data_IF_969166578947
#
_entry.id   IF_969166578947
#
_cell.length_a   1.000
_cell.length_b   1.000
_cell.length_c   1.000
_cell.angle_alpha   90.00
_cell.angle_beta   90.00
_cell.angle_gamma   90.00
#
_symmetry.space_group_name_H-M   'P 1'
#
loop_
_entity.id
_entity.type
_entity.pdbx_description
1 polymer ?
#
# COMPACT_ATOMS: atom_id res chain seq x y z
N UNK A 1 -4.96 11.93 25.29
CA UNK A 1 -4.73 13.26 24.77
C UNK A 1 -3.46 13.24 24.23
N UNK A 2 -2.95 14.41 23.58
CA UNK A 2 -2.08 14.41 22.08
C UNK A 2 -0.94 13.87 22.91
N UNK A 3 -0.33 14.14 24.11
CA UNK A 3 0.87 14.15 24.98
C UNK A 3 1.17 12.39 25.47
N UNK A 4 -0.30 11.85 25.70
CA UNK A 4 -0.09 10.07 25.72
C UNK A 4 0.73 9.63 24.51
N UNK A 5 -0.50 9.75 23.05
CA UNK A 5 -0.17 9.54 21.75
C UNK A 5 0.83 9.53 21.13
N UNK A 6 1.72 10.73 21.52
CA UNK A 6 3.29 11.09 21.05
C UNK A 6 4.31 10.49 22.18
N UNK A 7 3.90 10.31 23.22
CA UNK A 7 4.39 9.03 23.96
C UNK A 7 4.54 7.75 23.56
N UNK A 8 3.35 6.58 23.56
CA UNK A 8 3.32 5.75 23.18
C UNK A 8 3.48 5.90 20.80
N UNK A 9 3.73 6.71 20.36
CA UNK A 9 4.41 6.14 19.22
C UNK A 9 6.04 6.47 19.61
N UNK A 10 6.60 7.06 20.39
CA UNK A 10 7.96 7.48 20.94
C UNK A 10 8.47 5.94 21.66
N UNK A 11 7.37 5.09 22.32
CA UNK A 11 7.87 3.77 22.49
C UNK A 11 7.59 2.95 21.93
N UNK A 12 7.22 2.80 20.34
CA UNK A 12 6.97 1.95 19.13
C UNK A 12 8.36 2.21 18.70
N UNK A 13 8.50 3.16 18.51
CA UNK A 13 9.86 3.87 17.58
C UNK A 13 11.02 2.71 18.31
N UNK A 14 11.11 3.25 19.39
CA UNK A 14 12.51 2.57 20.46
C UNK A 14 12.70 1.41 19.85
N UNK A 15 10.85 0.43 20.64
CA UNK A 15 11.09 -0.92 20.42
C UNK A 15 11.56 -1.33 19.15
N UNK A 16 10.99 -0.75 17.76
CA UNK A 16 11.24 -1.56 16.24
C UNK A 16 12.65 -1.03 16.20
N UNK A 17 13.47 0.34 16.70
CA UNK A 17 14.64 0.33 16.25
C UNK A 17 15.90 -0.64 17.07
N UNK A 18 15.77 -0.86 18.77
CA UNK A 18 16.06 -2.02 19.02
C UNK A 18 16.19 -3.13 18.34
N UNK A 19 14.64 -3.73 17.94
CA UNK A 19 14.36 -4.60 17.09
C UNK A 19 15.19 -5.70 16.12
N UNK A 20 14.86 -4.25 15.12
CA UNK A 20 16.12 -3.91 13.22
C UNK A 20 17.60 -3.87 13.82
N UNK A 21 17.91 -3.42 14.83
CA UNK A 21 19.53 -3.39 15.02
C UNK A 21 19.63 -5.09 15.90
N UNK A 22 19.01 -5.66 16.30
CA UNK A 22 19.06 -6.83 16.97
C UNK A 22 19.37 -7.99 15.77
N UNK A 23 18.44 -7.84 14.49
CA UNK A 23 18.21 -8.37 13.60
C UNK A 23 19.54 -8.62 12.53
N UNK A 24 20.08 -7.28 12.58
CA UNK A 24 20.89 -6.68 11.99
C UNK A 24 22.19 -7.38 11.94
N UNK A 25 22.57 -7.39 13.66
CA UNK A 25 23.35 -8.01 14.25
C UNK A 25 23.33 -9.66 14.05
N UNK A 26 22.48 -10.14 14.35
CA UNK A 26 22.44 -11.52 14.98
C UNK A 26 21.62 -12.52 13.96
N UNK A 27 20.93 -12.10 12.88
CA UNK A 27 20.58 -12.33 11.49
C UNK A 27 19.53 -13.47 12.54
N UNK A 28 19.45 -14.82 11.97
CA UNK A 28 18.79 -16.22 11.74
C UNK A 28 18.63 -16.30 13.32
N UNK A 29 19.27 -16.12 14.22
CA UNK A 29 18.98 -16.29 15.86
C UNK A 29 18.39 -15.21 16.60
N UNK A 30 18.65 -13.77 16.03
CA UNK A 30 17.52 -12.59 16.32
C UNK A 30 16.27 -13.42 15.91
N UNK A 31 16.14 -13.72 14.86
CA UNK A 31 14.48 -13.91 14.56
C UNK A 31 14.53 -14.91 15.09
N UNK A 32 15.08 -16.07 15.23
CA UNK A 32 14.37 -17.49 16.15
C UNK A 32 14.10 -16.99 17.47
N UNK A 33 14.99 -15.88 18.39
CA UNK A 33 14.42 -15.42 19.70
C UNK A 33 13.37 -14.66 19.83
N UNK A 34 12.87 -13.89 19.05
CA UNK A 34 11.93 -12.66 18.61
C UNK A 34 10.40 -13.76 18.44
N UNK A 35 10.50 -14.76 17.10
CA UNK A 35 9.46 -15.45 17.21
C UNK A 35 8.98 -16.62 18.20
N UNK A 36 10.17 -16.70 19.03
CA UNK A 36 10.27 -17.74 20.59
C UNK A 36 9.15 -16.52 21.44
N UNK A 37 9.63 -15.36 21.49
CA UNK A 37 9.00 -14.64 22.05
C UNK A 37 7.54 -14.06 21.82
N UNK A 38 7.83 -13.87 20.29
CA UNK A 38 6.20 -13.11 20.21
C UNK A 38 5.04 -13.55 19.66
N UNK A 39 5.59 -15.07 19.27
CA UNK A 39 4.99 -16.06 17.97
C UNK A 39 4.73 -17.35 18.80
N UNK A 40 5.38 -17.24 20.07
CA UNK A 40 5.76 -18.39 20.76
C UNK A 40 5.79 -19.98 19.76
N UNK A 41 6.55 -19.78 18.38
CA UNK A 41 6.67 -20.48 17.32
C UNK A 41 8.40 -21.10 17.16
N UNK A 42 8.91 -21.79 17.35
CA UNK A 42 10.39 -21.85 16.70
C UNK A 42 10.71 -23.13 15.53
N UNK A 43 10.21 -22.93 14.41
CA UNK A 43 10.13 -24.23 13.76
C UNK A 43 11.80 -24.68 13.49
N UNK A 44 11.96 -25.78 12.92
CA UNK A 44 13.67 -26.08 11.89
C UNK A 44 13.58 -24.76 10.89
N UNK A 45 13.04 -24.81 10.17
CA UNK A 45 12.71 -23.89 9.36
C UNK A 45 11.96 -22.93 9.38
N UNK A 46 12.19 -21.78 8.91
CA UNK A 46 10.78 -20.68 8.70
C UNK A 46 9.94 -20.78 6.94
N UNK A 47 10.92 -20.92 6.06
CA UNK A 47 10.36 -20.93 5.07
C UNK A 47 9.84 -22.42 4.96
N UNK A 48 9.01 -22.23 4.35
CA UNK A 48 8.39 -23.70 3.69
C UNK A 48 8.37 -24.56 2.53
N UNK A 49 8.49 -25.91 2.60
CA UNK A 49 8.96 -26.24 1.89
C UNK A 49 7.76 -27.01 1.08
N UNK A 50 7.72 -27.67 -0.18
CA UNK A 50 6.94 -27.79 -1.31
C UNK A 50 5.71 -28.81 -0.59
N UNK A 51 5.97 -29.58 0.26
CA UNK A 51 5.62 -30.88 0.99
C UNK A 51 4.50 -29.69 1.79
N UNK A 52 5.16 -29.06 2.56
CA UNK A 52 4.38 -28.08 3.51
C UNK A 52 3.17 -27.76 3.04
N UNK A 53 3.56 -26.76 2.10
CA UNK A 53 2.27 -26.12 1.46
C UNK A 53 1.39 -26.75 0.88
N UNK A 54 1.87 -28.34 0.18
CA UNK A 54 0.77 -28.97 -0.53
C UNK A 54 -0.01 -29.59 0.22
N UNK A 55 0.44 -30.00 2.25
CA UNK A 55 -0.22 -30.26 2.97
C UNK A 55 -1.09 -29.17 3.70
N UNK A 56 -0.57 -27.83 3.50
CA UNK A 56 -1.46 -26.80 3.85
C UNK A 56 -2.74 -26.68 3.23
N UNK A 57 -2.72 -26.26 1.66
CA UNK A 57 -3.70 -26.65 0.44
C UNK A 57 -4.42 -27.86 1.02
N UNK A 58 -4.45 -29.11 1.17
CA UNK A 58 -5.20 -30.13 0.90
C UNK A 58 -5.92 -29.97 3.09
N UNK A 59 -5.51 -29.05 4.14
CA UNK A 59 -6.66 -29.07 4.53
C UNK A 59 -7.57 -27.73 4.25
N UNK A 60 -7.38 -26.82 3.78
CA UNK A 60 -8.51 -26.11 2.66
C UNK A 60 -9.55 -26.82 2.37
N UNK A 61 -10.83 -25.94 2.88
CA UNK A 61 -12.19 -27.28 2.39
C UNK A 61 -12.49 -26.57 0.94
N UNK A 62 -13.06 -27.24 -0.01
CA UNK A 62 -13.42 -27.20 -1.29
C UNK A 62 -14.16 -26.41 -1.75
N UNK A 63 -14.91 -25.54 -0.61
CA UNK A 63 -15.55 -24.05 -0.39
C UNK A 63 -14.70 -22.95 -0.60
N UNK A 64 -13.74 -23.06 0.74
CA UNK A 64 -12.85 -21.86 0.92
C UNK A 64 -12.16 -21.62 -0.33
N UNK A 65 -11.47 -22.55 -0.73
CA UNK A 65 -10.81 -22.83 -1.97
C UNK A 65 -11.04 -21.78 -3.07
N UNK A 66 -12.63 -22.48 -3.61
CA UNK A 66 -13.46 -21.93 -4.76
C UNK A 66 -13.74 -19.99 -4.14
N UNK A 67 -13.41 -19.84 -2.75
CA UNK A 67 -13.94 -18.54 -2.57
C UNK A 67 -12.83 -17.97 -2.93
N UNK A 68 -11.68 -17.73 -2.24
CA UNK A 68 -10.09 -17.82 -2.71
C UNK A 68 -9.87 -17.79 -4.05
N UNK A 69 -10.26 -18.45 -5.28
CA UNK A 69 -10.15 -18.57 -6.23
C UNK A 69 -10.86 -17.58 -6.96
N UNK A 70 -12.04 -17.00 -6.12
CA UNK A 70 -12.95 -16.24 -7.11
C UNK A 70 -12.34 -14.91 -6.56
N UNK A 71 -11.72 -14.49 -5.59
CA UNK A 71 -11.21 -12.97 -4.97
C UNK A 71 -10.04 -13.22 -6.18
N UNK A 72 -9.51 -13.96 -6.20
CA UNK A 72 -8.06 -13.87 -7.02
C UNK A 72 -8.32 -13.71 -8.37
N UNK A 73 -9.39 -14.44 -8.82
CA UNK A 73 -9.90 -14.16 -10.48
C UNK A 73 -10.39 -13.07 -10.47
N UNK A 74 -10.72 -11.84 -9.26
CA UNK A 74 -11.09 -10.36 -9.87
C UNK A 74 -10.17 -9.30 -9.53
N UNK A 75 -9.50 -10.02 -8.60
CA UNK A 75 -8.22 -9.29 -8.19
C UNK A 75 -7.39 -8.92 -9.56
N UNK A 76 -6.87 -10.17 -10.47
CA UNK A 76 -6.14 -10.30 -11.13
C UNK A 76 -6.72 -9.70 -12.38
N UNK A 77 -7.88 -10.08 -12.78
CA UNK A 77 -8.74 -8.88 -13.94
C UNK A 77 -8.11 -7.47 -13.86
N UNK A 78 -8.59 -6.63 -12.72
CA UNK A 78 -8.60 -5.68 -11.97
C UNK A 78 -6.64 -4.90 -12.27
N UNK A 79 -6.27 -6.03 -11.76
CA UNK A 79 -4.86 -5.82 -11.65
C UNK A 79 -4.12 -5.95 -13.14
N UNK A 80 -4.12 -6.58 -14.05
CA UNK A 80 -4.39 -6.59 -15.78
C UNK A 80 -4.87 -5.26 -16.53
N UNK A 81 -5.67 -5.18 -15.80
CA UNK A 81 -6.68 -3.80 -16.80
C UNK A 81 -5.84 -2.44 -16.24
N UNK A 82 -5.14 -2.64 -14.95
CA UNK A 82 -4.19 -1.63 -14.39
C UNK A 82 -3.01 -1.64 -14.99
N UNK A 83 -2.22 -3.03 -15.24
CA UNK A 83 -0.88 -3.08 -15.86
C UNK A 83 -1.03 -2.42 -17.25
N UNK A 84 -1.66 -2.77 -17.67
CA UNK A 84 -2.40 -2.63 -19.61
C UNK A 84 -2.16 -0.97 -19.56
N UNK A 85 -2.67 -0.43 -18.67
CA UNK A 85 -2.74 0.84 -19.21
C UNK A 85 -1.33 1.85 -18.73
N UNK A 86 -0.41 1.47 -18.13
CA UNK A 86 1.07 1.99 -18.32
C UNK A 86 1.65 1.29 -19.31
N UNK A 87 2.09 2.01 -20.04
CA UNK A 87 2.58 1.66 -21.33
C UNK A 87 3.89 2.50 -21.34
N UNK A 88 5.17 2.28 -21.84
CA UNK A 88 6.18 2.64 -21.71
C UNK A 88 5.98 3.85 -22.88
N UNK A 89 6.86 4.71 -23.03
CA UNK A 89 7.28 5.79 -23.58
C UNK A 89 8.15 6.12 -24.55
N UNK A 90 8.08 6.20 -25.86
CA UNK A 90 9.28 6.68 -26.68
C UNK A 90 9.10 7.75 -27.41
N UNK A 91 9.60 8.73 -27.91
CA UNK A 91 9.37 10.22 -28.44
C UNK A 91 10.39 10.88 -28.87
N UNK A 92 10.08 11.64 -29.81
CA UNK A 92 11.38 12.41 -31.04
C UNK A 92 10.59 13.67 -30.13
N UNK A 93 11.39 14.24 -29.37
CA UNK A 93 10.80 15.65 -28.91
C UNK A 93 11.78 16.80 -29.47
N UNK A 94 12.65 16.94 -30.47
CA UNK A 94 13.20 17.30 -31.10
C UNK A 94 14.02 16.81 -32.53
N UNK A 95 14.31 17.15 -33.66
CA UNK A 95 14.89 16.57 -34.32
C UNK A 95 16.28 15.75 -34.08
N UNK A 96 15.87 14.27 -33.93
CA UNK A 96 17.17 13.98 -33.17
C UNK A 96 17.68 13.62 -32.25
N UNK A 97 16.45 13.78 -31.10
CA UNK A 97 16.55 13.91 -29.71
C UNK A 97 15.63 12.84 -29.33
N UNK A 98 15.60 11.64 -29.05
CA UNK A 98 14.62 10.70 -28.64
C UNK A 98 14.51 10.66 -26.97
N UNK A 99 13.39 11.02 -26.09
CA UNK A 99 13.41 10.77 -24.73
C UNK A 99 12.41 9.34 -24.43
N UNK A 100 12.71 8.59 -23.71
CA UNK A 100 11.70 7.59 -23.16
C UNK A 100 11.57 7.53 -21.84
N UNK A 101 10.75 6.71 -21.73
CA UNK A 101 10.46 5.93 -20.27
C UNK A 101 10.54 4.44 -20.14
N UNK A 102 10.94 3.29 -19.29
CA UNK A 102 10.15 2.20 -19.04
C UNK A 102 9.58 2.23 -18.01
N UNK A 103 8.39 0.85 -17.87
CA UNK A 103 8.29 0.54 -16.35
C UNK A 103 8.50 -0.42 -16.29
N UNK A 104 9.62 -0.45 -15.18
CA UNK A 104 10.52 -2.02 -15.08
C UNK A 104 10.21 -2.22 -13.45
N UNK A 105 9.54 -3.69 -13.05
CA UNK A 105 9.23 -3.72 -12.05
C UNK A 105 10.52 -4.00 -10.76
N UNK A 106 10.18 -4.09 -9.49
CA UNK A 106 11.02 -4.33 -8.49
C UNK A 106 11.54 -5.46 -8.58
N UNK A 107 13.17 -5.24 -8.50
CA UNK A 107 13.60 -6.98 -8.80
C UNK A 107 13.14 -8.31 -7.53
N UNK A 108 12.65 -7.57 -6.30
CA UNK A 108 12.07 -8.43 -5.38
C UNK A 108 10.87 -7.92 -4.31
N UNK A 109 10.29 -8.41 -3.95
CA UNK A 109 9.17 -7.54 -2.76
C UNK A 109 9.09 -8.50 -2.18
N UNK A 110 8.87 -8.05 -0.65
CA UNK A 110 8.80 -8.99 0.43
C UNK A 110 6.74 -8.68 1.05
N UNK A 111 6.42 -9.40 0.84
CA UNK A 111 4.56 -9.38 1.01
C UNK A 111 4.31 -9.66 2.42
N UNK A 112 3.96 -8.63 3.40
CA UNK A 112 3.65 -8.90 4.82
C UNK A 112 2.25 -9.20 5.07
N UNK A 113 2.12 -10.74 5.16
CA UNK A 113 0.35 -11.19 5.60
C UNK A 113 0.14 -10.90 6.77
N UNK A 114 -0.81 -10.02 7.51
CA UNK A 114 -1.07 -9.65 8.79
C UNK A 114 -1.67 -10.78 9.57
N UNK A 115 -1.31 -11.66 10.66
CA UNK A 115 -2.27 -12.59 11.54
C UNK A 115 -2.39 -12.05 12.85
N UNK A 116 -3.16 -12.60 13.92
CA UNK A 116 -3.25 -12.96 14.98
C UNK A 116 -4.69 -12.85 15.69
N UNK A 117 -5.28 -12.25 15.86
CA UNK A 117 -6.34 -11.69 15.61
C UNK A 117 -7.62 -12.88 15.06
N UNK A 118 -7.52 -11.93 13.84
CA UNK A 118 -7.76 -12.96 12.47
C UNK A 118 -7.11 -13.33 11.42
N UNK A 119 -7.41 -14.61 10.50
CA UNK A 119 -5.95 -15.09 9.56
C UNK A 119 -6.93 -14.20 8.41
N UNK A 120 -5.92 -13.11 7.90
CA UNK A 120 -6.15 -12.20 6.64
C UNK A 120 -5.76 -12.51 5.60
N UNK A 121 -6.79 -13.64 5.03
CA UNK A 121 -6.47 -14.40 3.58
C UNK A 121 -6.39 -13.22 2.50
N UNK A 122 -7.27 -12.76 2.46
CA UNK A 122 -7.63 -11.44 1.66
C UNK A 122 -6.10 -10.81 1.14
N UNK A 123 -5.61 -10.24 2.53
CA UNK A 123 -4.22 -9.51 2.59
C UNK A 123 -2.66 -10.27 1.52
N UNK A 124 -3.23 -11.57 1.64
CA UNK A 124 -2.00 -12.38 1.10
C UNK A 124 -2.27 -12.09 -0.64
N UNK A 125 -3.67 -12.32 -1.25
CA UNK A 125 -3.98 -11.87 -2.72
C UNK A 125 -3.76 -10.64 -2.99
N UNK A 126 -4.02 -9.54 -2.04
CA UNK A 126 -3.86 -8.17 -2.69
C UNK A 126 -2.37 -7.78 -2.85
N UNK A 127 -1.62 -8.23 -1.80
CA UNK A 127 -0.03 -7.91 -2.25
C UNK A 127 0.47 -8.82 -3.36
N UNK A 128 0.61 -10.50 -3.05
CA UNK A 128 1.77 -11.27 -3.86
C UNK A 128 0.78 -11.84 -5.33
N UNK A 129 -0.62 -11.54 -5.30
CA UNK A 129 -1.34 -11.17 -6.54
C UNK A 129 -0.99 -10.08 -7.76
N UNK A 130 -0.98 -9.04 -7.02
CA UNK A 130 -0.71 -7.69 -7.52
C UNK A 130 0.72 -7.70 -7.79
N UNK A 131 1.70 -7.96 -6.99
CA UNK A 131 3.09 -7.99 -7.55
C UNK A 131 3.18 -8.69 -8.95
N UNK A 132 2.51 -10.28 -8.62
CA UNK A 132 2.76 -11.11 -9.90
C UNK A 132 2.64 -10.74 -10.90
N UNK A 133 1.27 -9.99 -11.06
CA UNK A 133 0.73 -9.10 -12.19
C UNK A 133 1.67 -8.15 -12.92
N UNK A 134 2.26 -7.70 -12.21
CA UNK A 134 3.13 -6.63 -12.03
C UNK A 134 4.17 -7.08 -12.93
N UNK A 135 4.81 -8.59 -12.66
CA UNK A 135 6.15 -9.35 -13.21
C UNK A 135 7.25 -8.84 -12.08
N UNK A 136 7.17 -8.80 -10.64
CA UNK A 136 8.19 -8.66 -10.33
C UNK A 136 8.59 -10.02 -9.65
N UNK A 137 10.18 -10.43 -10.19
CA UNK A 137 10.84 -11.50 -10.70
C UNK A 137 10.65 -12.49 -9.61
N UNK A 138 10.61 -11.71 -8.08
CA UNK A 138 11.11 -12.56 -7.04
C UNK A 138 10.17 -11.72 -6.35
N UNK A 139 9.17 -12.83 -5.43
CA UNK A 139 8.19 -12.62 -4.58
C UNK A 139 8.03 -13.44 -3.29
N UNK A 140 8.54 -13.06 -1.99
CA UNK A 140 8.53 -13.38 -1.29
C UNK A 140 7.05 -12.91 -0.18
N UNK A 141 6.77 -13.81 0.98
CA UNK A 141 5.31 -13.54 1.48
C UNK A 141 5.58 -14.35 2.87
N UNK A 142 5.16 -13.16 3.80
CA UNK A 142 5.31 -14.17 5.10
C UNK A 142 4.16 -13.89 6.21
N UNK A 143 3.58 -14.68 6.96
CA UNK A 143 2.83 -14.61 7.78
C UNK A 143 2.54 -15.36 8.92
N UNK A 144 2.15 -14.02 9.89
CA UNK A 144 2.33 -15.37 11.76
C UNK A 144 1.85 -16.53 11.78
N UNK A 145 2.12 -17.83 12.46
CA UNK A 145 1.59 -18.49 12.68
C UNK A 145 0.01 -18.15 13.75
N UNK A 146 -0.56 -19.39 13.48
CA UNK A 146 -1.65 -19.34 14.24
C UNK A 146 -2.35 -20.62 15.04
N UNK A 147 -2.22 -20.31 15.94
CA UNK A 147 -2.35 -21.37 17.45
C UNK A 147 -0.63 -22.34 17.06
N UNK A 148 -0.05 -21.32 17.07
CA UNK A 148 1.90 -22.32 16.49
C UNK A 148 1.89 -23.08 15.33
N UNK A 149 1.23 -22.87 14.32
CA UNK A 149 0.94 -23.57 12.97
C UNK A 149 0.75 -22.47 11.69
N UNK A 150 1.48 -22.85 10.50
CA UNK A 150 1.09 -21.70 9.41
C UNK A 150 -0.68 -21.74 9.00
N UNK A 151 -1.27 -21.00 8.92
CA UNK A 151 -2.88 -21.06 8.68
C UNK A 151 -2.78 -21.47 7.38
N UNK A 152 -3.44 -22.69 6.95
CA UNK A 152 -4.16 -23.12 5.17
C UNK A 152 -4.30 -22.58 4.48
N UNK A 153 -4.94 -21.66 5.08
CA UNK A 153 -5.50 -20.95 3.95
C UNK A 153 -5.12 -19.87 3.36
N UNK A 154 -4.25 -18.90 4.12
CA UNK A 154 -3.22 -18.44 4.05
C UNK A 154 -2.12 -18.37 3.21
N UNK A 155 -1.85 -20.06 3.49
CA UNK A 155 -0.51 -20.59 2.45
C UNK A 155 -1.11 -20.46 1.63
N UNK A 156 -2.37 -21.34 1.35
CA UNK A 156 -2.69 -21.42 -0.02
C UNK A 156 -2.96 -20.32 -0.96
N UNK A 157 -3.74 -19.00 -0.46
CA UNK A 157 -4.34 -17.93 -0.93
C UNK A 157 -2.16 -17.03 -1.56
N UNK A 158 -1.50 -17.58 -0.61
CA UNK A 158 -0.06 -16.50 -0.96
C UNK A 158 0.15 -17.97 -1.90
N UNK A 159 0.40 -19.05 -2.01
CA UNK A 159 1.19 -19.68 -3.36
C UNK A 159 0.02 -19.10 -4.26
N UNK A 160 -1.09 -19.81 -4.42
CA UNK A 160 -1.82 -19.59 -5.46
C UNK A 160 -1.66 -17.76 -6.29
N UNK A 161 -1.14 -17.04 -5.35
CA UNK A 161 -1.15 -15.64 -6.03
C UNK A 161 -0.04 -15.41 -6.53
N UNK A 162 1.06 -16.42 -6.12
CA UNK A 162 2.40 -16.31 -6.90
C UNK A 162 3.52 -16.29 -6.12
N UNK A 163 3.73 -16.79 -4.74
CA UNK A 163 4.62 -16.13 -4.05
C UNK A 163 5.02 -17.37 -4.43
N UNK A 164 6.75 -17.07 -4.54
CA UNK A 164 7.65 -17.82 -4.73
C UNK A 164 8.72 -18.52 -3.42
N UNK A 165 8.41 -17.89 -1.87
CA UNK A 165 8.55 -18.65 -1.20
C UNK A 165 7.76 -18.03 0.20
N UNK A 166 6.95 -18.68 0.84
CA UNK A 166 6.34 -18.74 1.99
C UNK A 166 7.12 -19.16 2.95
N UNK A 167 7.37 -17.96 4.32
CA UNK A 167 7.69 -18.06 5.05
C UNK A 167 6.75 -17.87 6.56
N UNK A 168 6.68 -18.34 6.98
CA UNK A 168 5.90 -18.23 8.98
C UNK A 168 6.49 -17.38 9.79
N UNK A 169 6.29 -16.16 9.95
CA UNK A 169 7.09 -15.08 10.46
C UNK A 169 6.06 -14.16 10.80
N UNK A 170 5.69 -13.51 12.31
CA UNK A 170 5.01 -12.09 12.16
C UNK A 170 5.76 -11.03 12.24
N UNK A 171 5.27 -9.85 12.47
CA UNK A 171 5.46 -8.56 13.10
C UNK A 171 7.06 -7.98 12.68
N UNK A 172 7.72 -7.63 13.65
CA UNK A 172 8.52 -6.70 13.11
C UNK A 172 10.09 -7.66 12.85
N UNK A 173 10.09 -8.89 13.41
CA UNK A 173 11.00 -9.85 12.58
C UNK A 173 10.53 -10.49 11.41
N UNK A 174 9.89 -10.72 11.15
CA UNK A 174 9.80 -10.73 9.65
C UNK A 174 9.60 -9.60 8.61
N UNK A 175 9.07 -8.35 8.80
CA UNK A 175 9.55 -7.42 8.09
C UNK A 175 11.05 -7.19 7.85
N UNK A 176 11.70 -6.62 8.87
CA UNK A 176 13.31 -6.66 9.46
C UNK A 176 13.95 -7.98 8.50
N UNK A 177 13.87 -9.10 8.83
CA UNK A 177 14.60 -10.30 7.83
C UNK A 177 14.24 -10.26 6.77
N UNK A 178 13.15 -9.80 5.86
CA UNK A 178 13.03 -9.35 4.66
C UNK A 178 13.51 -8.13 4.08
N UNK A 179 13.62 -7.19 5.13
CA UNK A 179 14.11 -5.84 4.54
C UNK A 179 15.86 -6.23 4.43
N UNK A 180 16.18 -6.86 6.01
CA UNK A 180 18.03 -6.37 5.89
C UNK A 180 18.34 -7.71 5.61
N UNK A 181 18.00 -8.94 5.39
CA UNK A 181 18.15 -10.05 5.04
C UNK A 181 19.20 -11.41 6.43
N UNK A 182 18.86 -12.24 6.40
CA UNK A 182 19.65 -12.79 7.21
C UNK A 182 20.38 -14.38 6.56
N UNK A 183 21.04 -15.31 7.00
CA UNK A 183 21.67 -16.27 6.79
C UNK A 183 20.71 -17.33 5.95
N UNK A 184 19.72 -17.21 6.03
CA UNK A 184 18.72 -17.90 5.24
C UNK A 184 17.52 -17.12 4.53
N UNK A 185 17.57 -15.85 4.55
CA UNK A 185 16.53 -14.79 3.75
C UNK A 185 17.26 -14.21 3.04
N UNK A 186 17.29 -14.21 1.36
CA UNK A 186 17.89 -13.16 0.79
C UNK A 186 16.77 -11.70 0.87
N UNK A 187 17.56 -10.48 1.08
CA UNK A 187 16.74 -9.30 1.17
C UNK A 187 16.17 -9.12 0.10
N UNK A 188 15.19 -7.97 0.21
CA UNK A 188 14.68 -7.75 -1.02
C UNK A 188 14.53 -6.24 -1.12
N UNK A 189 13.56 -5.48 -2.17
CA UNK A 189 13.92 -4.41 -2.72
C UNK A 189 13.06 -3.39 -2.15
N UNK A 190 11.50 -4.42 -2.21
CA UNK A 190 10.26 -3.52 -1.15
C UNK A 190 9.77 -4.34 -0.61
N UNK A 191 9.20 -3.96 0.34
CA UNK A 191 8.03 -4.41 1.48
C UNK A 191 6.72 -4.18 1.12
N UNK A 192 5.79 -5.07 1.07
CA UNK A 192 4.24 -4.18 0.72
C UNK A 192 3.45 -5.09 2.14
N UNK A 193 2.01 -4.73 2.43
CA UNK A 193 1.81 -4.85 3.16
C UNK A 193 1.24 -4.56 4.38
N UNK A 194 -0.38 -4.36 4.89
CA UNK A 194 -0.60 -3.50 5.75
C UNK A 194 -0.01 -3.94 7.51
N UNK A 195 -0.18 -3.56 8.72
CA UNK A 195 0.24 -3.99 10.12
C UNK A 195 -0.14 -3.34 10.53
N UNK A 196 -0.29 -3.54 12.15
CA UNK A 196 -0.14 -2.94 13.28
C UNK A 196 0.70 -2.01 13.40
N UNK A 197 0.75 -1.24 14.32
CA UNK A 197 1.60 0.24 14.68
C UNK A 197 3.09 -0.18 14.57
N UNK A 198 3.32 -1.52 14.93
CA UNK A 198 4.85 -1.71 14.89
C UNK A 198 5.16 -2.23 13.43
N UNK A 199 4.87 -2.65 12.89
CA UNK A 199 4.75 -3.20 11.21
C UNK A 199 4.72 -1.88 10.43
N UNK A 200 4.11 -0.98 10.85
CA UNK A 200 3.75 0.18 10.31
C UNK A 200 5.25 0.76 10.35
N UNK A 201 5.63 1.26 11.92
CA UNK A 201 6.59 1.81 11.82
C UNK A 201 8.12 0.91 11.34
N UNK A 202 8.07 -0.22 11.61
CA UNK A 202 9.02 -1.09 10.71
C UNK A 202 9.39 -0.69 9.35
N UNK A 203 8.39 -0.89 8.75
CA UNK A 203 8.54 -0.03 7.35
C UNK A 203 9.17 1.03 7.28
N UNK A 204 8.67 2.31 7.74
CA UNK A 204 9.05 3.52 8.42
C UNK A 204 10.23 3.71 8.53
N UNK A 205 10.78 2.64 9.29
CA UNK A 205 12.54 3.41 9.20
C UNK A 205 13.32 2.41 8.48
N UNK A 206 12.70 1.25 7.92
CA UNK A 206 13.49 0.58 6.60
C UNK A 206 13.62 1.19 5.19
N UNK A 207 12.36 2.23 5.10
CA UNK A 207 12.34 3.12 3.98
C UNK A 207 13.50 3.94 3.58
N UNK A 208 14.31 3.73 2.65
CA UNK A 208 15.45 4.07 1.98
C UNK A 208 16.64 3.06 1.69
N UNK A 209 16.27 2.06 2.80
CA UNK A 209 16.88 0.92 2.67
C UNK A 209 16.41 0.00 1.49
N UNK A 210 14.93 -0.25 1.69
CA UNK A 210 13.86 -0.79 0.93
C UNK A 210 12.94 0.40 0.01
N UNK A 211 11.96 0.09 -0.72
CA UNK A 211 11.12 0.60 -0.78
C UNK A 211 9.99 -0.10 -0.18
N UNK A 212 8.45 1.14 0.17
CA UNK A 212 7.66 0.72 0.93
C UNK A 212 6.13 0.86 -0.14
N UNK A 213 5.05 0.30 -0.03
CA UNK A 213 4.16 0.54 -0.44
C UNK A 213 3.38 2.44 -0.29
N UNK A 214 3.11 1.56 1.07
CA UNK A 214 2.62 3.34 1.79
C UNK A 214 2.39 3.05 3.39
N UNK A 215 2.24 3.74 3.93
CA UNK A 215 2.26 3.88 5.38
C UNK A 215 0.76 3.93 5.47
N UNK A 216 0.11 2.57 6.53
CA UNK A 216 -0.65 1.97 6.65
C UNK A 216 -0.75 1.90 8.88
N UNK A 217 -1.70 2.92 8.94
CA UNK A 217 -1.99 3.02 10.47
C UNK A 217 -3.04 1.78 10.60
N UNK A 218 -4.25 1.96 11.68
CA UNK A 218 -5.17 1.96 12.15
C UNK A 218 -6.37 1.72 11.15
N UNK A 219 -7.37 1.41 10.67
CA UNK A 219 -8.50 1.27 9.82
C UNK A 219 -9.15 2.53 10.08
N UNK A 220 -9.66 3.36 8.76
CA UNK A 220 -10.27 4.59 9.11
C UNK A 220 -11.53 4.65 7.74
N UNK A 221 -12.48 4.95 8.27
CA UNK A 221 -13.69 4.42 7.20
C UNK A 221 -14.30 5.91 7.64
N UNK A 222 -14.85 6.05 6.46
CA UNK A 222 -16.17 7.38 6.42
C UNK A 222 -17.36 7.15 5.41
N UNK A 223 -18.44 7.48 5.91
CA UNK A 223 -19.81 7.04 5.37
C UNK A 223 -20.67 8.47 4.69
N UNK A 224 -20.72 9.06 4.09
CA UNK A 224 -20.95 9.95 3.32
C UNK A 224 -22.80 9.60 2.26
N UNK A 225 -23.69 10.57 3.14
CA UNK A 225 -24.85 9.72 2.92
C UNK A 225 -25.81 10.79 3.09
N UNK A 226 -27.32 10.62 1.80
CA UNK A 226 -28.22 11.80 2.24
C UNK A 226 -29.51 10.82 2.47
N UNK A 227 -30.30 11.46 1.84
CA UNK A 227 -31.90 11.27 2.56
C UNK A 227 -32.17 9.97 1.43
N UNK A 228 -31.51 9.64 0.76
CA UNK A 228 -31.93 8.30 -0.25
C UNK A 228 -31.74 6.86 0.29
N UNK A 229 -30.87 6.86 1.07
CA UNK A 229 -30.59 5.39 1.76
C UNK A 229 -30.65 6.05 3.30
N UNK A 230 -31.11 4.48 3.60
CA UNK A 230 -31.63 4.00 5.30
C UNK A 230 -30.57 4.10 6.07
N UNK A 231 -31.15 4.29 7.43
CA UNK A 231 -29.87 4.36 8.56
C UNK A 231 -28.99 3.08 8.90
N UNK A 232 -30.19 1.47 8.11
CA UNK A 232 -29.58 0.61 8.55
C UNK A 232 -28.15 0.61 8.09
N UNK A 233 -28.23 0.68 6.35
CA UNK A 233 -27.08 0.69 5.83
C UNK A 233 -26.01 1.63 6.40
N UNK A 234 -26.02 2.59 6.64
CA UNK A 234 -25.02 3.39 7.12
C UNK A 234 -24.47 3.04 8.14
N UNK A 235 -25.49 2.47 9.31
CA UNK A 235 -24.78 1.92 10.52
C UNK A 235 -24.21 0.91 10.55
N UNK A 236 -24.21 -0.25 9.73
CA UNK A 236 -23.96 -1.10 9.57
C UNK A 236 -22.79 -1.65 8.45
N UNK A 237 -22.53 -0.32 7.95
CA UNK A 237 -20.89 -0.09 7.27
C UNK A 237 -20.34 0.56 8.22
N UNK A 238 -20.85 1.44 9.25
CA UNK A 238 -19.88 2.07 10.12
C UNK A 238 -19.35 0.96 11.19
N UNK A 239 -19.99 0.19 11.81
CA UNK A 239 -20.08 -0.75 12.74
C UNK A 239 -19.05 -1.79 12.10
N UNK A 240 -19.33 -2.38 10.87
CA UNK A 240 -18.63 -3.36 10.10
C UNK A 240 -16.99 -3.26 10.05
N UNK A 241 -16.83 -1.53 9.87
CA UNK A 241 -15.10 -0.84 9.87
C UNK A 241 -14.86 -1.11 11.56
N UNK A 242 -15.54 -0.37 12.38
CA UNK A 242 -15.19 -0.12 13.47
C UNK A 242 -14.86 -1.21 13.96
N UNK A 243 -14.85 -2.55 14.20
CA UNK A 243 -14.88 -4.38 14.52
C UNK A 243 -13.19 -4.24 14.28
N UNK A 244 -12.67 -3.75 13.36
CA UNK A 244 -11.05 -3.71 13.17
C UNK A 244 -10.29 -3.70 14.54
N UNK A 245 -10.93 -2.57 15.16
CA UNK A 245 -9.97 -2.32 16.60
C UNK A 245 -10.53 -1.29 17.12
N UNK A 246 -10.22 -1.37 18.50
CA UNK A 246 -10.30 -0.13 19.56
C UNK A 246 -9.81 1.23 19.12
N UNK A 247 -9.52 1.67 18.56
CA UNK A 247 -8.82 2.92 17.65
C UNK A 247 -9.12 2.37 16.20
N UNK A 248 -10.11 2.46 15.64
CA UNK A 248 -10.42 2.46 14.34
C UNK A 248 -11.30 3.59 14.12
N UNK A 249 -11.24 5.18 13.48
CA UNK A 249 -12.07 5.51 13.68
C UNK A 249 -13.55 5.59 12.31
N UNK A 250 -14.65 5.94 13.21
CA UNK A 250 -15.54 5.67 12.20
C UNK A 250 -16.48 7.17 11.89
N UNK A 251 -16.70 7.74 10.90
CA UNK A 251 -17.21 8.95 10.64
C UNK A 251 -18.27 8.51 9.93
N UNK A 252 -19.93 9.37 9.95
CA UNK A 252 -20.54 9.98 8.89
C UNK A 252 -21.16 11.00 8.73
N UNK A 253 -20.73 11.91 7.43
CA UNK A 253 -20.97 12.88 6.80
C UNK A 253 -22.49 12.77 6.10
N UNK A 254 -23.29 13.76 6.48
CA UNK A 254 -24.75 14.11 5.80
C UNK A 254 -25.22 15.50 6.08
N UNK A 255 -26.04 15.52 5.37
CA UNK A 255 -27.12 17.07 4.73
C UNK A 255 -28.37 16.80 5.31
N UNK A 256 -28.25 14.97 6.16
CA UNK A 256 -29.79 14.89 6.51
C UNK A 256 -29.50 14.74 7.72
N UNK A 257 -30.29 15.65 9.00
CA UNK A 257 -30.54 15.57 10.20
C UNK A 257 -31.10 14.38 10.60
N UNK A 258 -32.64 13.65 9.69
CA UNK A 258 -33.35 12.68 10.30
C UNK A 258 -32.27 11.59 9.49
N UNK A 259 -31.53 11.61 8.98
CA UNK A 259 -30.84 10.04 8.77
C UNK A 259 -29.85 10.57 9.72
N UNK A 260 -29.29 11.35 10.12
CA UNK A 260 -28.32 11.16 11.43
C UNK A 260 -28.93 11.08 12.93
N UNK A 261 -30.03 11.35 12.77
CA UNK A 261 -30.85 10.83 14.18
C UNK A 261 -30.76 9.64 13.98
N UNK A 262 -31.47 8.61 12.94
CA UNK A 262 -31.60 7.48 12.73
C UNK A 262 -30.39 6.28 13.18
N UNK A 263 -29.57 6.77 12.27
CA UNK A 263 -28.38 5.88 11.88
C UNK A 263 -28.21 5.91 13.95
N UNK A 264 -28.12 6.93 14.60
CA UNK A 264 -27.53 6.98 15.80
C UNK A 264 -28.80 5.99 17.08
N UNK A 265 -29.51 5.29 16.21
CA UNK A 265 -30.61 4.72 16.79
C UNK A 265 -29.98 3.41 16.50
N UNK A 266 -29.75 3.19 14.89
CA UNK A 266 -29.59 1.74 14.23
C UNK A 266 -28.32 1.47 14.58
N UNK A 267 -27.26 2.29 15.01
CA UNK A 267 -26.11 1.96 15.58
C UNK A 267 -26.26 1.28 17.18
N UNK A 268 -27.21 2.00 17.97
CA UNK A 268 -27.39 1.39 19.55
C UNK A 268 -27.96 0.17 18.69
N UNK A 269 -28.80 -0.01 18.64
CA UNK A 269 -29.77 -1.54 17.77
C UNK A 269 -28.50 -2.62 17.40
N UNK A 270 -27.73 -2.17 16.57
CA UNK A 270 -26.80 -3.17 15.99
C UNK A 270 -26.21 -3.65 17.15
N UNK A 271 -25.90 -2.75 17.90
CA UNK A 271 -24.44 -2.88 18.88
C UNK A 271 -24.94 -4.27 20.03
N UNK A 272 -26.35 -4.02 20.15
CA UNK A 272 -26.70 -5.27 21.24
C UNK A 272 -26.76 -6.60 20.35
N UNK A 273 -27.12 -6.88 18.94
CA UNK A 273 -26.83 -8.11 18.37
C UNK A 273 -25.37 -8.13 17.74
N UNK A 274 -25.07 -7.11 17.61
CA UNK A 274 -23.13 -7.42 16.73
C UNK A 274 -22.64 -8.54 17.77
N UNK A 275 -22.07 -9.71 17.30
CA UNK A 275 -21.11 -10.41 17.99
C UNK A 275 -19.56 -10.00 18.71
N UNK A 276 -19.08 -8.86 17.77
CA UNK A 276 -18.36 -8.38 17.64
C UNK A 276 -18.62 -6.78 18.63
N UNK A 277 -19.73 -6.45 19.15
CA UNK A 277 -19.99 -5.22 19.59
C UNK A 277 -18.82 -4.71 20.99
N UNK A 278 -18.04 -5.52 21.99
CA UNK A 278 -17.10 -5.29 22.60
C UNK A 278 -16.28 -4.36 21.99
N UNK A 279 -15.79 -4.13 20.62
CA UNK A 279 -14.64 -3.83 19.95
C UNK A 279 -15.21 -2.45 19.35
N UNK A 280 -16.54 -2.70 18.88
CA UNK A 280 -16.97 -1.72 17.90
C UNK A 280 -17.44 -0.72 18.41
N UNK A 281 -18.49 -1.13 19.60
CA UNK A 281 -18.87 0.18 20.50
C UNK A 281 -17.72 1.01 21.21
N UNK A 282 -16.59 0.52 21.67
CA UNK A 282 -15.52 0.57 21.86
C UNK A 282 -14.49 1.63 20.87
N UNK A 283 -14.64 1.41 19.88
CA UNK A 283 -13.48 2.03 18.87
C UNK A 283 -15.05 3.54 18.30
N UNK A 284 -16.38 2.71 18.22
CA UNK A 284 -17.13 4.03 18.05
C UNK A 284 -17.85 5.51 19.62
N UNK A 285 -17.63 4.75 20.40
CA UNK A 285 -17.78 5.45 21.65
C UNK A 285 -16.26 6.60 21.77
N UNK A 286 -15.00 6.07 21.36
CA UNK A 286 -13.91 7.26 21.35
C UNK A 286 -13.54 7.73 20.06
N UNK A 287 -14.01 7.45 18.85
CA UNK A 287 -13.37 7.51 17.50
C UNK A 287 -14.36 7.67 16.50
N UNK A 288 -15.83 7.53 16.70
CA UNK A 288 -16.65 7.77 15.93
C UNK A 288 -17.27 9.07 15.89
N UNK A 289 -17.54 9.82 15.00
CA UNK A 289 -18.08 10.96 14.48
C UNK A 289 -19.32 11.20 13.86
N UNK A 290 -20.24 11.75 14.25
CA UNK A 290 -21.43 12.12 13.22
C UNK A 290 -21.54 13.77 13.10
N UNK A 291 -21.15 14.12 11.45
CA UNK A 291 -21.04 15.33 11.05
C UNK A 291 -21.82 15.56 10.61
N UNK A 292 -23.12 16.85 10.57
CA UNK A 292 -24.09 17.72 9.56
C UNK A 292 -23.58 18.42 9.24
N UNK A 293 -23.89 18.41 7.53
CA UNK A 293 -23.42 20.07 6.64
C UNK A 293 -24.62 20.53 6.09
N UNK A 294 -24.74 21.82 5.63
CA UNK A 294 -25.39 22.11 5.19
C UNK A 294 -25.89 21.96 3.38
N UNK A 295 -24.80 21.70 3.00
CA UNK A 295 -24.69 21.24 1.72
C UNK A 295 -23.76 19.73 1.20
N UNK A 296 -24.16 19.77 -0.10
CA UNK A 296 -22.98 18.60 -0.30
C UNK A 296 -21.68 18.80 -0.65
N UNK A 297 -21.60 20.12 -1.21
CA UNK A 297 -20.09 20.99 -0.75
C UNK A 297 -19.26 21.49 0.21
N UNK A 298 -20.08 21.30 1.22
CA UNK A 298 -19.72 21.78 2.54
C UNK A 298 -19.11 20.03 3.17
N UNK A 299 -19.90 18.70 2.75
CA UNK A 299 -20.23 17.74 2.98
C UNK A 299 -18.35 16.97 2.18
N UNK A 300 -18.31 17.33 1.01
CA UNK A 300 -16.69 16.88 0.56
C UNK A 300 -16.21 18.03 0.81
N UNK A 301 -15.88 19.32 1.25
CA UNK A 301 -14.99 19.94 1.73
C UNK A 301 -14.56 19.30 2.80
N UNK A 302 -15.27 18.85 3.69
CA UNK A 302 -14.99 18.16 5.03
C UNK A 302 -14.35 16.71 4.87
N UNK A 303 -15.07 15.41 3.88
CA UNK A 303 -14.22 14.46 3.52
C UNK A 303 -13.15 14.45 2.96
N UNK A 304 -12.56 15.29 2.14
CA UNK A 304 -11.09 15.89 1.50
C UNK A 304 -10.21 16.37 2.76
N UNK A 305 -10.62 16.97 3.62
CA UNK A 305 -9.59 17.69 5.29
C UNK A 305 -9.84 16.16 5.64
N UNK A 306 -10.59 16.03 5.97
CA UNK A 306 -10.33 14.33 6.48
C UNK A 306 -9.51 13.15 6.40
N UNK A 307 -9.75 13.02 4.38
CA UNK A 307 -9.00 12.49 4.26
C UNK A 307 -8.77 10.87 4.52
N UNK A 308 -9.82 10.27 4.84
CA UNK A 308 -9.73 8.70 5.45
C UNK A 308 -9.10 7.53 4.44
N UNK A 309 -8.83 6.71 4.58
CA UNK A 309 -8.82 5.23 3.75
C UNK A 309 -10.17 5.09 3.47
N UNK A 310 -11.05 4.61 3.83
CA UNK A 310 -12.38 4.31 3.41
C UNK A 310 -13.26 4.69 3.01
N UNK A 311 -13.96 5.21 1.85
CA UNK A 311 -15.04 6.17 1.79
C UNK A 311 -15.75 6.03 0.84
N UNK A 312 -17.19 5.65 1.86
CA UNK A 312 -18.59 5.07 1.06
C UNK A 312 -19.32 6.21 0.57
N UNK A 313 -19.46 6.29 -0.56
CA UNK A 313 -20.72 7.24 -0.64
C UNK A 313 -22.03 6.87 -1.46
N UNK A 314 -23.31 7.37 -0.31
CA UNK A 314 -24.67 6.60 -0.87
C UNK A 314 -25.06 7.76 -0.57
N UNK A 315 -25.43 8.29 -2.14
CA UNK A 315 -26.30 9.71 -2.28
C UNK A 315 -26.64 9.81 -3.96
N UNK A 316 -27.45 10.91 -3.58
CA UNK A 316 -28.28 11.15 -5.09
C UNK A 316 -27.03 11.61 -6.38
N UNK A 317 -25.71 11.99 -5.68
CA UNK A 317 -24.70 12.69 -6.50
C UNK A 317 -23.49 12.01 -6.62
N UNK A 318 -23.51 10.43 -6.42
CA UNK A 318 -22.30 9.22 -6.40
C UNK A 318 -21.29 9.79 -7.48
N UNK A 319 -21.66 9.62 -8.86
CA UNK A 319 -20.43 10.51 -9.63
C UNK A 319 -19.94 11.80 -9.79
N UNK A 320 -20.44 12.83 -8.96
CA UNK A 320 -20.27 14.01 -8.95
C UNK A 320 -19.13 14.32 -7.85
N UNK A 321 -19.36 13.12 -6.73
CA UNK A 321 -18.16 12.82 -5.64
C UNK A 321 -16.98 12.13 -6.28
N UNK A 322 -17.27 11.08 -6.97
CA UNK A 322 -16.26 10.35 -7.72
C UNK A 322 -15.29 11.56 -9.15
N UNK A 323 -15.87 12.53 -9.74
CA UNK A 323 -15.50 13.49 -10.02
C UNK A 323 -14.78 15.16 -9.53
N UNK A 324 -15.36 14.79 -8.00
CA UNK A 324 -14.73 15.98 -7.34
C UNK A 324 -13.80 15.80 -6.21
N UNK A 325 -14.10 14.23 -5.65
CA UNK A 325 -13.08 14.10 -4.22
C UNK A 325 -11.48 13.72 -4.85
N UNK A 326 -10.79 14.34 -4.09
CA UNK A 326 -9.36 13.93 -4.34
C UNK A 326 -8.77 13.73 -3.02
N UNK A 327 -9.20 13.10 -1.96
CA UNK A 327 -8.20 12.89 -0.69
C UNK A 327 -8.67 11.79 -0.23
N UNK A 328 -9.07 10.54 -0.61
CA UNK A 328 -9.17 9.34 -0.11
C UNK A 328 -8.02 8.43 -0.11
N UNK A 329 -8.21 7.34 0.23
CA UNK A 329 -7.71 5.48 0.22
C UNK A 329 -8.61 4.79 -0.94
N UNK A 330 -9.74 4.75 -1.12
CA UNK A 330 -10.51 4.26 -1.72
C UNK A 330 -12.02 4.80 -1.52
N UNK A 331 -12.82 5.12 -3.05
CA UNK A 331 -14.04 5.53 -3.11
C UNK A 331 -14.90 4.02 -3.11
N UNK A 332 -15.89 4.01 -2.52
CA UNK A 332 -17.40 3.03 -2.56
C UNK A 332 -18.55 3.27 -3.03
N UNK A 333 -18.84 3.54 -4.44
CA UNK A 333 -20.31 4.36 -4.74
C UNK A 333 -21.26 3.76 -4.71
N UNK A 334 -22.16 4.15 -4.28
CA UNK A 334 -24.14 3.64 -4.22
C UNK A 334 -23.79 2.43 -3.24
N UNK A 335 -24.97 2.50 -2.40
CA UNK A 335 -25.29 1.73 -1.56
C UNK A 335 -25.54 -0.07 -1.96
N UNK A 336 -24.96 -0.51 -2.92
CA UNK A 336 -25.13 -1.67 -3.34
C UNK A 336 -23.54 -2.11 -3.46
N UNK A 337 -22.47 -0.85 -3.14
CA UNK A 337 -21.25 -1.56 -2.74
C UNK A 337 -21.12 -0.68 -1.59
N UNK A 338 -19.85 -1.68 -0.63
CA UNK A 338 -19.49 -1.64 0.37
C UNK A 338 -17.95 -2.10 0.61
N UNK A 339 -17.31 -1.44 1.57
CA UNK A 339 -15.74 -1.97 1.79
C UNK A 339 -15.36 -2.81 2.12
N UNK A 340 -16.40 -4.07 3.12
CA UNK A 340 -16.31 -5.19 2.78
C UNK A 340 -15.93 -6.06 1.34
N UNK A 341 -16.69 -5.50 0.67
CA UNK A 341 -17.25 -6.33 -0.79
C UNK A 341 -15.49 -6.06 -1.28
N UNK A 342 -15.44 -4.52 -1.30
CA UNK A 342 -14.10 -4.20 -1.89
C UNK A 342 -12.58 -5.12 -1.16
N UNK A 343 -12.73 -4.61 0.00
CA UNK A 343 -11.41 -5.71 0.57
C UNK A 343 -11.46 -7.12 0.81
N UNK A 344 -12.53 -7.77 0.21
CA UNK A 344 -12.15 -9.46 0.17
C UNK A 344 -12.51 -9.86 -1.32
N UNK A 345 -13.30 -9.10 -2.29
CA UNK A 345 -13.61 -10.38 -3.77
C UNK A 345 -14.07 -9.19 -4.74
N UNK A 346 -14.16 -8.02 -4.59
CA UNK A 346 -14.49 -7.56 -5.88
C UNK A 346 -13.14 -6.93 -6.83
N UNK A 347 -12.42 -6.90 -6.40
CA UNK A 347 -11.06 -6.34 -7.21
C UNK A 347 -10.31 -5.58 -6.85
N UNK A 348 -10.49 -4.95 -6.38
CA UNK A 348 -9.58 -3.37 -5.39
C UNK A 348 -8.80 -3.99 -4.91
N UNK A 349 -7.67 -3.30 -3.98
CA UNK A 349 -6.95 -3.39 -3.05
C UNK A 349 -7.47 -2.65 -1.92
N UNK A 350 -6.84 -3.70 -1.04
CA UNK A 350 -7.83 -2.77 0.26
C UNK A 350 -6.05 -2.18 0.94
N UNK A 351 -5.20 -2.64 0.74
CA UNK A 351 -3.91 -2.08 1.63
C UNK A 351 -3.85 -0.21 0.99
N UNK A 352 -4.69 0.37 1.58
CA UNK A 352 -4.35 1.76 1.50
C UNK A 352 -4.39 2.59 2.59
N UNK A 353 -3.94 3.97 2.08
CA UNK A 353 -2.88 5.14 3.31
C UNK A 353 -4.30 5.70 4.48
N UNK A 354 -3.73 5.63 5.34
CA UNK A 354 -4.34 6.45 6.15
C UNK A 354 -3.51 7.32 6.98
N UNK A 355 -4.40 8.03 8.41
CA UNK A 355 -3.37 9.53 8.98
C UNK A 355 -3.33 10.08 7.73
N UNK A 356 -4.62 10.77 7.23
CA UNK A 356 -4.43 11.60 5.87
C UNK A 356 -3.26 11.26 4.97
N UNK A 357 -2.77 10.35 4.80
CA UNK A 357 -1.71 9.50 3.52
C UNK A 357 -2.79 9.95 2.31
N UNK A 358 -4.05 10.07 2.13
CA UNK A 358 -4.59 9.77 0.47
C UNK A 358 -4.76 11.26 0.33
N UNK A 359 -4.20 12.21 1.16
CA UNK A 359 -3.97 13.41 0.40
C UNK A 359 -2.72 13.51 -0.47
N UNK A 360 -1.79 12.74 -0.68
CA UNK A 360 -0.60 12.72 -1.63
C UNK A 360 -0.36 10.78 -2.11
N UNK A 361 -0.98 10.10 -1.77
CA UNK A 361 -0.79 8.74 -2.23
C UNK A 361 -2.29 7.75 -2.67
N UNK A 362 -2.35 7.05 -3.62
CA UNK A 362 -3.16 6.13 -3.03
C UNK A 362 -3.04 4.61 -2.62
N UNK A 363 -4.03 3.76 -3.15
CA UNK A 363 -4.18 2.32 -2.33
C UNK A 363 -2.82 1.55 -2.83
N UNK A 364 -2.55 0.20 -2.35
CA UNK A 364 -1.71 -1.00 -3.97
C UNK A 364 -2.06 -0.99 -4.84
N UNK A 365 -1.25 -0.81 -5.69
CA UNK A 365 -1.46 -1.08 -6.75
C UNK A 365 -0.41 -1.57 -7.85
N UNK A 366 -0.54 -2.39 -8.90
CA UNK A 366 0.19 -2.72 -9.80
C UNK A 366 1.55 -1.91 -10.44
N UNK A 367 1.35 -0.30 -10.67
CA UNK A 367 1.93 0.58 -10.28
C UNK A 367 3.04 0.95 -9.00
N UNK A 368 2.84 0.44 -8.09
CA UNK A 368 3.13 0.20 -6.76
C UNK A 368 4.63 -0.28 -7.31
N UNK A 369 4.75 -1.52 -7.75
CA UNK A 369 5.52 -2.51 -7.87
C UNK A 369 6.69 -2.10 -9.25
N UNK A 370 6.20 -0.91 -10.03
CA UNK A 370 6.87 -0.84 -11.12
C UNK A 370 7.81 0.57 -10.45
N UNK A 371 9.00 0.48 -10.96
CA UNK A 371 9.87 2.07 -11.53
C UNK A 371 9.97 2.43 -12.64
N UNK A 372 9.33 3.70 -13.12
CA UNK A 372 9.64 4.56 -14.20
C UNK A 372 10.83 5.10 -14.31
N UNK A 373 11.55 4.76 -15.17
CA UNK A 373 12.87 4.89 -15.66
C UNK A 373 12.83 5.18 -16.91
N UNK A 374 13.12 6.67 -16.71
CA UNK A 374 13.63 7.29 -18.27
C UNK A 374 15.04 7.04 -18.58
N UNK A 375 15.02 7.36 -20.04
CA UNK A 375 16.17 7.58 -20.74
C UNK A 375 16.56 8.51 -21.88
N UNK A 376 17.19 8.64 -22.56
CA UNK A 376 17.59 9.78 -23.72
C UNK A 376 18.72 9.37 -24.31
N UNK A 377 18.72 9.60 -25.91
CA UNK A 377 19.28 9.61 -26.86
C UNK A 377 19.32 10.78 -27.79
N UNK A 378 20.69 11.03 -28.40
CA UNK A 378 20.94 11.78 -29.58
C UNK A 378 21.74 11.14 -30.84
N UNK A 379 20.99 11.17 -31.73
CA UNK A 379 21.30 10.42 -33.46
C UNK A 379 21.79 11.30 -33.97
N UNK A 380 21.64 12.36 -34.04
CA UNK A 380 22.20 12.98 -35.18
C UNK A 380 23.01 14.68 -34.53
N UNK A 381 24.54 14.62 -35.41
CA UNK A 381 25.53 15.55 -35.31
C UNK A 381 25.11 16.92 -34.82
N UNK A 382 24.23 17.39 -35.58
CA UNK A 382 23.26 18.46 -35.67
C UNK A 382 22.56 18.40 -34.06
N UNK A 383 22.12 17.46 -33.78
CA UNK A 383 21.43 17.13 -32.27
C UNK A 383 22.43 18.03 -31.37
N UNK A 384 23.50 16.82 -31.59
CA UNK A 384 24.55 17.01 -30.23
C UNK A 384 25.17 18.37 -30.51
N UNK A 385 25.35 18.33 -31.59
CA UNK A 385 25.54 19.65 -31.32
C UNK A 385 24.62 21.24 -30.52
N UNK A 386 23.56 21.19 -31.07
CA UNK A 386 22.24 22.05 -30.82
C UNK A 386 21.92 22.15 -29.42
N UNK A 387 22.02 20.87 -28.57
CA UNK A 387 21.80 20.31 -27.55
C UNK A 387 22.90 20.77 -26.42
N UNK A 388 24.43 20.61 -26.62
CA UNK A 388 25.59 21.00 -26.26
C UNK A 388 25.53 22.22 -26.71
N UNK A 389 25.56 23.05 -27.20
CA UNK A 389 25.72 24.38 -26.93
C UNK A 389 24.62 24.78 -25.77
N UNK A 390 23.75 24.81 -25.99
CA UNK A 390 22.44 25.39 -24.95
C UNK A 390 23.29 24.63 -23.56
N UNK A 391 23.53 23.79 -23.52
CA UNK A 391 23.53 22.69 -22.23
C UNK A 391 25.24 23.55 -21.89
N UNK A 392 26.16 23.87 -22.27
CA UNK A 392 27.41 24.58 -22.01
C UNK A 392 26.83 25.65 -21.52
N UNK A 393 26.25 26.84 -22.12
CA UNK A 393 26.07 27.80 -21.93
C UNK A 393 24.98 27.62 -20.51
N UNK A 394 24.11 26.57 -20.14
CA UNK A 394 23.68 26.55 -18.95
C UNK A 394 24.38 26.34 -18.15
N UNK A 395 24.94 25.17 -17.79
CA UNK A 395 25.96 25.04 -17.12
C UNK A 395 27.31 25.33 -16.60
N UNK A 396 27.67 26.65 -17.23
CA UNK A 396 28.32 27.90 -17.27
C UNK A 396 27.87 29.04 -16.25
N UNK A 397 26.66 29.10 -16.51
CA UNK A 397 25.62 30.54 -15.81
C UNK A 397 25.20 29.62 -14.19
N UNK A 398 25.30 28.18 -14.08
CA UNK A 398 25.33 27.78 -12.76
C UNK A 398 26.91 27.55 -12.12
N UNK A 399 28.43 27.95 -12.93
CA UNK A 399 29.23 28.08 -12.29
C UNK A 399 29.80 25.99 -13.23
N UNK A 400 28.95 25.40 -13.22
CA UNK A 400 29.63 23.28 -13.30
C UNK A 400 30.45 23.21 -15.08
N UNK A 401 31.72 24.56 -14.85
CA UNK A 401 32.89 24.00 -16.06
C UNK A 401 32.44 22.61 -16.29
N UNK A 402 32.89 21.54 -15.36
CA UNK A 402 33.18 20.45 -15.86
C UNK A 402 31.70 19.54 -16.55
N UNK A 403 30.82 20.15 -16.16
CA UNK A 403 29.23 19.53 -17.26
C UNK A 403 29.43 20.50 -18.32
N UNK A 404 30.10 21.40 -18.68
CA UNK A 404 29.99 22.53 -19.79
C UNK A 404 30.91 21.94 -20.81
N UNK A 405 32.19 21.33 -20.25
CA UNK A 405 33.39 20.61 -20.80
C UNK A 405 32.58 19.12 -21.23
N UNK A 406 31.92 18.69 -21.06
CA UNK A 406 30.86 17.47 -21.43
C UNK A 406 30.18 17.81 -23.07
N UNK A 407 29.14 18.62 -22.58
CA UNK A 407 28.53 19.33 -23.79
C UNK A 407 30.10 20.12 -24.62
N UNK A 408 30.87 20.80 -24.53
CA UNK A 408 31.90 21.34 -25.20
C UNK A 408 32.72 20.11 -26.02
N UNK A 409 32.98 19.52 -25.45
CA UNK A 409 33.39 17.84 -26.42
C UNK A 409 32.93 17.58 -27.21
N UNK A 410 31.43 17.32 -26.87
CA UNK A 410 30.19 16.92 -28.16
C UNK A 410 30.36 17.68 -29.25
N UNK A 411 30.03 19.60 -28.70
CA UNK A 411 30.26 20.58 -30.05
C UNK A 411 31.55 20.40 -30.58
N UNK A 412 32.45 20.57 -30.26
CA UNK A 412 33.45 20.60 -30.84
C UNK A 412 33.90 19.07 -31.66
N UNK A 413 33.12 17.96 -31.31
CA UNK A 413 33.41 16.34 -32.16
C UNK A 413 32.43 16.58 -33.29
N UNK A 414 31.37 16.87 -32.90
CA UNK A 414 30.01 16.28 -33.78
C UNK A 414 29.74 18.01 -34.82
N UNK A 415 30.01 18.81 -33.83
CA UNK A 415 29.38 20.49 -34.17
C UNK A 415 30.66 21.12 -35.35
N UNK A 416 31.83 20.46 -35.07
CA UNK A 416 33.06 21.69 -35.37
C UNK A 416 33.49 22.49 -35.46
N UNK A 417 32.84 23.11 -34.03
CA UNK A 417 33.18 24.32 -33.71
C UNK A 417 34.36 23.88 -32.70
N UNK A 418 35.34 25.36 -32.91
CA UNK A 418 36.60 25.20 -31.75
C UNK A 418 35.95 26.08 -30.66
N UNK A 419 35.32 25.62 -29.38
CA UNK A 419 35.55 26.08 -27.73
C UNK A 419 36.79 26.07 -27.02
N UNK A 420 37.46 27.20 -26.84
CA UNK A 420 38.46 26.45 -25.43
C UNK A 420 37.61 25.98 -24.62
N UNK A 421 38.84 25.67 -23.77
CA UNK A 421 38.57 24.93 -22.58
C UNK A 421 38.04 25.81 -21.56
N UNK A 422 36.90 25.61 -21.26
CA UNK A 422 36.43 26.39 -19.67
C UNK A 422 35.36 27.48 -20.06
N UNK A 423 35.52 27.93 -21.41
CA UNK A 423 34.66 28.76 -22.13
C UNK A 423 32.90 28.24 -22.54
N UNK A 424 31.94 28.65 -22.46
CA UNK A 424 30.56 28.67 -22.79
C UNK A 424 30.86 28.35 -24.68
N UNK A 425 29.60 27.79 -24.71
CA UNK A 425 29.95 27.42 -26.20
C UNK A 425 28.81 28.75 -26.70
N UNK A 426 29.49 29.36 -27.62
CA UNK A 426 28.43 30.50 -28.68
C UNK A 426 27.81 29.96 -29.38
#
# INVERSE_FOLDING_TARGET
TETEKAAEDAKVREVVEATLTEIEKNGDQAVRELSKKFDNYTPENFRLNKSEIEAAMHRVSSRDMEDIQFAQKQIRNFAEAQRASMTDVEIETMPGVILGHRNIPVQSVGCYVPGGKFPMVASAHMSVLTASVAGVPRIIASAPPVNGEPHPAIVAAMHMGGAHEIYVMGGIQAVGAMAIGTETIEPVHMLVGPGNAFVAEAKRQLYGRVGIDLFAGPTETMVIADHTVDAELCATDLLGQAEHGYNSPAAMITCSEKLAQDTMIEIERILKILPTSETASASWENYGDMILCDTHEEMLAVANDMAYEHVQIMTDRDDWYLENMHSYGALFLGPRTNVANGDKVIGTNHTLPTKKAGRYTGGLWVGKFLKTHSYQRIETDEAAQLVGEYGSRLCMLEGFVGHAEQCNVRVRRYGGKNIPYGEAAE
#
